data_IF_121308696592
#
_entry.id   IF_121308696592
#
_cell.length_a   1.000
_cell.length_b   1.000
_cell.length_c   1.000
_cell.angle_alpha   90.00
_cell.angle_beta   90.00
_cell.angle_gamma   90.00
#
_symmetry.space_group_name_H-M   'P 1'
#
loop_
_entity.id
_entity.type
_entity.pdbx_description
1 polymer ?
#
# COMPACT_ATOMS: atom_id res chain seq x y z
N UNK A 1 -30.62 -69.31 -1.00
CA UNK A 1 -30.89 -68.23 -0.31
C UNK A 1 -30.71 -68.53 1.35
N UNK A 2 -29.39 -68.32 2.42
CA UNK A 2 -28.95 -66.65 2.45
C UNK A 2 -27.82 -66.68 2.66
N UNK A 3 -27.70 -65.86 2.19
CA UNK A 3 -25.51 -64.88 1.71
C UNK A 3 -24.92 -64.79 3.95
N UNK A 4 -23.76 -65.19 3.50
CA UNK A 4 -22.99 -64.72 5.33
C UNK A 4 -22.57 -62.63 4.98
N UNK A 5 -22.87 -62.29 5.43
CA UNK A 5 -22.00 -60.58 5.36
C UNK A 5 -20.98 -61.28 5.92
N UNK A 6 -19.60 -60.57 5.50
CA UNK A 6 -18.56 -59.99 5.49
C UNK A 6 -18.41 -59.27 6.96
N UNK A 7 -17.70 -59.87 7.85
CA UNK A 7 -16.74 -59.21 8.89
C UNK A 7 -15.54 -58.22 8.55
N UNK A 8 -15.68 -57.04 8.23
CA UNK A 8 -14.41 -56.32 7.68
C UNK A 8 -13.91 -56.16 8.99
N UNK A 9 -12.29 -57.05 9.25
CA UNK A 9 -11.85 -56.07 10.13
C UNK A 9 -10.67 -54.66 9.57
N UNK A 10 -10.91 -54.05 9.87
CA UNK A 10 -10.84 -52.57 10.01
C UNK A 10 -9.05 -52.29 10.23
N UNK A 11 -7.72 -52.78 9.94
CA UNK A 11 -6.66 -52.40 10.36
C UNK A 11 -6.16 -51.04 9.97
N UNK A 12 -5.49 -50.42 11.36
CA UNK A 12 -5.30 -49.23 11.34
C UNK A 12 -3.97 -49.44 10.86
N UNK A 13 -3.72 -48.07 9.72
CA UNK A 13 -3.00 -47.46 8.75
C UNK A 13 -1.46 -47.00 9.90
N UNK A 14 -0.66 -48.43 9.65
CA UNK A 14 0.23 -48.16 10.17
C UNK A 14 1.12 -47.12 9.76
N UNK A 15 1.46 -45.92 9.83
CA UNK A 15 1.99 -44.64 8.91
C UNK A 15 3.82 -44.98 9.71
N UNK A 16 4.41 -44.93 9.00
CA UNK A 16 5.93 -45.29 9.22
C UNK A 16 6.60 -43.78 9.31
N UNK A 17 7.43 -43.69 10.41
CA UNK A 17 8.05 -42.49 11.13
C UNK A 17 9.63 -41.64 10.33
N UNK A 18 9.94 -42.66 9.77
CA UNK A 18 10.90 -42.91 8.92
C UNK A 18 10.52 -42.07 7.51
N UNK A 19 9.20 -42.09 7.20
CA UNK A 19 8.71 -41.22 6.26
C UNK A 19 8.20 -40.40 6.25
N UNK A 20 8.11 -40.12 7.59
CA UNK A 20 7.65 -38.41 7.93
C UNK A 20 9.01 -37.39 8.39
N UNK A 21 9.89 -38.34 8.81
CA UNK A 21 11.17 -37.28 9.01
C UNK A 21 11.75 -37.07 7.50
N UNK A 22 11.35 -37.55 6.16
CA UNK A 22 12.11 -37.88 5.03
C UNK A 22 11.46 -36.11 4.69
N UNK A 23 9.98 -36.64 4.67
CA UNK A 23 9.36 -35.25 4.11
C UNK A 23 9.58 -33.72 4.93
N UNK A 24 9.34 -34.19 6.09
CA UNK A 24 9.85 -32.59 7.24
C UNK A 24 11.00 -32.23 6.99
N UNK A 25 12.02 -33.14 6.38
CA UNK A 25 13.63 -32.25 6.20
C UNK A 25 13.40 -31.82 4.83
N UNK A 26 13.00 -32.59 3.71
CA UNK A 26 12.76 -31.52 2.45
C UNK A 26 11.89 -30.76 2.67
N UNK A 27 11.29 -30.42 3.11
CA UNK A 27 10.37 -28.85 3.45
C UNK A 27 10.74 -27.66 4.58
N UNK A 28 11.71 -28.55 5.17
CA UNK A 28 12.30 -27.61 6.06
C UNK A 28 13.50 -27.19 5.35
N UNK A 29 14.04 -27.36 4.57
CA UNK A 29 15.53 -26.85 3.90
C UNK A 29 15.16 -26.19 2.85
N UNK A 30 13.70 -26.29 1.87
CA UNK A 30 13.58 -25.52 1.09
C UNK A 30 12.76 -24.08 1.67
N UNK A 31 12.42 -23.57 2.50
CA UNK A 31 11.85 -22.86 3.21
C UNK A 31 12.76 -21.80 3.71
N UNK A 32 14.41 -22.14 3.63
CA UNK A 32 15.48 -21.32 4.46
C UNK A 32 15.72 -20.97 2.72
N UNK A 33 15.42 -21.16 1.65
CA UNK A 33 16.35 -20.59 0.32
C UNK A 33 15.69 -19.80 -0.36
N UNK A 34 14.41 -19.54 0.16
CA UNK A 34 13.58 -17.93 -0.84
C UNK A 34 14.50 -16.50 -0.47
N UNK A 35 15.28 -15.97 -1.81
CA UNK A 35 16.05 -15.17 -1.69
C UNK A 35 14.78 -14.45 -1.41
N UNK A 36 15.41 -13.57 -0.02
CA UNK A 36 14.84 -12.12 0.22
C UNK A 36 15.14 -11.42 -1.16
N UNK A 37 14.05 -11.43 -2.21
CA UNK A 37 13.93 -10.53 -3.25
C UNK A 37 13.96 -9.29 -2.93
N UNK A 38 14.73 -8.32 -3.19
CA UNK A 38 14.54 -6.78 -3.32
C UNK A 38 13.50 -6.58 -3.84
N UNK A 39 12.23 -6.41 -2.87
CA UNK A 39 10.70 -6.07 -3.00
C UNK A 39 11.79 -4.53 -3.59
N UNK A 40 11.88 -4.44 -4.78
CA UNK A 40 12.75 -3.23 -5.15
C UNK A 40 11.63 -2.18 -4.42
N UNK A 41 12.22 -1.25 -3.20
CA UNK A 41 11.02 -0.20 -2.96
C UNK A 41 11.61 0.63 -4.43
N UNK A 42 10.27 0.99 -4.60
CA UNK A 42 9.92 1.62 -6.10
C UNK A 42 9.80 2.87 -5.46
N UNK A 43 11.09 3.69 -5.98
CA UNK A 43 11.55 4.75 -5.58
C UNK A 43 10.08 5.74 -6.00
N UNK A 44 9.85 6.52 -4.97
CA UNK A 44 8.60 6.86 -5.79
C UNK A 44 8.48 7.57 -6.81
N UNK A 45 7.55 7.12 -8.10
CA UNK A 45 7.83 7.71 -9.39
C UNK A 45 7.48 9.18 -9.33
N UNK A 46 8.14 9.80 -10.68
CA UNK A 46 7.51 11.38 -10.31
C UNK A 46 5.87 11.16 -10.47
N UNK A 47 5.28 12.42 -9.84
CA UNK A 47 3.71 12.43 -9.90
C UNK A 47 3.26 13.91 -10.25
N UNK A 48 2.39 13.77 -10.70
CA UNK A 48 1.75 14.45 -11.77
C UNK A 48 1.40 16.20 -11.18
N UNK A 49 0.90 15.76 -10.06
CA UNK A 49 0.39 17.07 -9.36
C UNK A 49 0.80 17.11 -7.71
N UNK A 50 1.28 18.57 -7.20
CA UNK A 50 0.75 18.76 -5.72
C UNK A 50 -0.92 19.31 -5.46
N UNK A 51 -1.63 18.74 -4.95
CA UNK A 51 -2.65 18.93 -4.31
C UNK A 51 -2.73 20.01 -3.37
N UNK A 52 -3.31 20.81 -3.42
CA UNK A 52 -3.66 22.21 -2.22
C UNK A 52 -5.12 21.52 -1.29
N UNK A 53 -5.03 21.91 -0.58
CA UNK A 53 -6.25 21.36 -0.12
C UNK A 53 -6.76 21.56 1.67
N UNK A 54 -8.14 21.82 1.71
CA UNK A 54 -8.81 22.64 3.13
C UNK A 54 -8.66 21.50 4.62
N UNK A 55 -8.45 21.53 5.52
CA UNK A 55 -8.15 20.51 6.36
C UNK A 55 -9.78 19.98 6.70
N UNK A 56 -10.34 20.41 5.91
CA UNK A 56 -11.92 20.29 6.49
C UNK A 56 -12.05 18.40 6.29
N UNK A 57 -12.69 17.93 7.70
CA UNK A 57 -12.83 16.22 7.54
C UNK A 57 -13.32 15.72 6.14
N UNK A 58 -14.54 16.29 6.46
CA UNK A 58 -15.65 16.30 5.13
C UNK A 58 -15.18 16.43 3.50
N UNK A 59 -14.39 16.35 3.49
CA UNK A 59 -13.52 16.94 1.95
C UNK A 59 -12.93 15.31 1.43
N UNK A 60 -12.12 14.52 2.61
CA UNK A 60 -11.04 13.58 2.31
C UNK A 60 -11.91 12.37 0.62
N UNK A 61 -13.14 11.97 1.54
CA UNK A 61 -13.32 10.81 0.30
C UNK A 61 -13.82 11.46 -1.00
N UNK A 62 -13.95 13.08 -0.87
CA UNK A 62 -14.81 13.63 -2.12
C UNK A 62 -13.54 13.95 -2.94
N UNK A 63 -12.59 14.53 -2.31
CA UNK A 63 -11.39 14.54 -2.54
C UNK A 63 -10.26 13.14 -3.41
N UNK A 64 -10.37 12.31 -2.65
CA UNK A 64 -9.76 11.09 -3.23
C UNK A 64 -10.84 10.16 -4.27
N UNK A 65 -11.84 10.71 -4.45
CA UNK A 65 -12.93 10.19 -5.36
C UNK A 65 -12.59 11.17 -6.81
N UNK A 66 -12.29 12.48 -6.25
CA UNK A 66 -12.20 13.35 -7.63
C UNK A 66 -10.96 13.38 -8.37
N UNK A 67 -9.61 12.85 -7.09
CA UNK A 67 -8.72 12.40 -8.42
C UNK A 67 -8.73 11.51 -8.62
N UNK A 68 -9.27 10.51 -8.68
CA UNK A 68 -9.54 9.34 -9.01
C UNK A 68 -10.37 9.08 -10.46
N UNK A 69 -11.43 10.39 -10.65
CA UNK A 69 -12.36 10.68 -11.29
C UNK A 69 -10.85 11.29 -12.47
N UNK A 70 -10.33 12.25 -12.18
CA UNK A 70 -9.24 12.24 -13.03
C UNK A 70 -7.59 11.54 -13.39
N UNK A 71 -8.28 10.27 -13.12
CA UNK A 71 -6.58 9.62 -13.36
C UNK A 71 -5.94 9.91 -12.61
N UNK A 72 -6.01 10.30 -11.45
CA UNK A 72 -4.63 10.42 -10.53
C UNK A 72 -4.05 10.01 -9.72
N UNK A 73 -5.19 8.71 -9.57
CA UNK A 73 -4.93 8.00 -8.36
C UNK A 73 -3.40 7.69 -8.49
N UNK A 74 -3.06 7.77 -6.60
CA UNK A 74 -1.46 7.41 -6.72
C UNK A 74 -0.85 8.13 -7.07
N UNK A 75 -0.91 9.31 -8.08
CA UNK A 75 -0.11 10.33 -9.28
C UNK A 75 -0.04 11.64 -8.68
N UNK A 76 -0.16 11.97 -7.12
CA UNK A 76 -0.19 13.35 -6.55
C UNK A 76 0.33 13.22 -5.63
N UNK A 77 0.93 14.15 -5.16
CA UNK A 77 1.60 14.83 -3.90
C UNK A 77 -0.15 15.52 -3.15
N UNK A 78 -0.06 15.62 -1.52
CA UNK A 78 -1.15 16.31 -1.02
C UNK A 78 -0.85 17.18 0.27
N UNK A 79 -1.14 18.11 0.48
CA UNK A 79 -0.98 19.27 1.21
C UNK A 79 -2.14 19.79 1.93
N UNK A 80 -2.25 19.54 3.36
CA UNK A 80 -3.60 20.72 3.79
C UNK A 80 -3.29 21.26 4.58
N UNK A 81 -3.84 22.45 4.17
CA UNK A 81 -3.74 23.68 4.96
C UNK A 81 -5.17 24.11 5.36
N UNK A 82 -5.16 25.00 6.45
CA UNK A 82 -6.44 25.48 6.77
C UNK A 82 -6.76 26.47 5.60
N UNK A 83 -7.82 26.59 5.36
CA UNK A 83 -8.54 27.57 4.24
C UNK A 83 -7.87 27.41 3.05
N UNK A 84 -6.90 26.36 2.69
CA UNK A 84 -6.07 26.06 1.27
C UNK A 84 -6.05 26.80 0.51
N UNK A 85 -6.29 27.78 -0.26
CA UNK A 85 -5.49 29.15 -1.09
C UNK A 85 -5.52 30.43 -0.30
N UNK A 86 -6.76 30.27 0.59
CA UNK A 86 -6.86 31.23 1.33
C UNK A 86 -5.81 31.32 2.54
N UNK A 87 -5.60 30.10 3.16
CA UNK A 87 -4.44 29.83 4.01
C UNK A 87 -2.71 30.01 3.70
N UNK A 88 -2.93 29.78 2.11
CA UNK A 88 -1.46 30.05 1.46
C UNK A 88 -1.27 31.41 1.18
N UNK A 89 -2.48 32.17 0.99
CA UNK A 89 -1.96 33.71 0.75
C UNK A 89 -2.24 34.74 1.87
N UNK A 90 -2.63 34.33 2.77
CA UNK A 90 -2.96 35.25 4.24
C UNK A 90 -1.85 36.09 4.44
N UNK A 91 -2.13 37.25 4.51
CA UNK A 91 -1.23 38.19 5.58
C UNK A 91 -1.30 37.60 7.23
N UNK A 92 -2.49 37.47 7.63
CA UNK A 92 -2.49 37.10 8.89
C UNK A 92 -1.64 36.24 9.42
N UNK A 93 -1.20 35.27 8.48
CA UNK A 93 -0.50 34.26 8.95
C UNK A 93 0.84 33.92 7.57
N UNK A 94 1.71 34.72 7.72
CA UNK A 94 2.77 34.79 6.81
C UNK A 94 3.24 33.50 6.24
N UNK A 95 4.01 33.07 7.82
CA UNK A 95 4.69 31.39 7.93
C UNK A 95 3.75 30.34 6.96
N UNK A 96 2.10 30.41 7.11
CA UNK A 96 1.65 29.69 5.94
C UNK A 96 1.80 29.68 4.85
N UNK A 97 1.82 30.57 4.06
CA UNK A 97 2.39 30.81 2.75
C UNK A 97 3.68 29.95 2.72
N UNK A 98 5.06 30.57 3.22
CA UNK A 98 6.08 30.34 3.43
C UNK A 98 6.08 28.53 4.05
N UNK A 99 5.55 28.52 4.36
CA UNK A 99 5.66 26.86 4.32
C UNK A 99 4.80 25.85 3.40
N UNK A 100 3.73 26.29 2.69
CA UNK A 100 3.47 25.45 1.66
C UNK A 100 4.23 25.89 0.24
N UNK A 101 4.57 26.88 -0.08
CA UNK A 101 5.58 27.47 -0.90
C UNK A 101 7.00 26.48 -0.79
N UNK A 102 7.53 26.34 0.36
CA UNK A 102 8.94 25.51 0.61
C UNK A 102 8.52 23.97 0.48
N UNK A 103 6.91 23.34 0.63
CA UNK A 103 6.73 22.35 0.39
C UNK A 103 6.20 21.92 -1.23
N UNK A 104 5.88 23.10 -2.03
CA UNK A 104 5.86 23.46 -3.36
C UNK A 104 7.62 22.77 -4.26
N UNK A 105 8.32 23.45 -3.29
CA UNK A 105 9.91 23.55 -4.15
C UNK A 105 10.25 22.21 -3.46
N UNK A 106 10.25 21.51 -2.54
CA UNK A 106 10.00 19.84 -1.99
C UNK A 106 9.81 19.11 -3.06
N UNK A 107 8.08 19.11 -3.69
CA UNK A 107 7.73 18.58 -4.85
C UNK A 107 8.30 18.32 -5.57
N UNK A 108 8.69 19.41 -6.82
CA UNK A 108 8.99 19.70 -7.73
C UNK A 108 10.88 18.90 -7.60
N UNK A 109 11.54 19.45 -6.83
CA UNK A 109 12.90 18.38 -6.35
C UNK A 109 13.46 17.00 -6.58
N UNK A 110 12.00 16.94 -5.58
CA UNK A 110 11.92 15.36 -5.54
C UNK A 110 11.10 14.16 -5.92
N UNK A 111 9.97 14.98 -6.44
CA UNK A 111 8.62 14.13 -6.81
C UNK A 111 8.28 14.78 -8.43
N UNK A 112 9.26 16.01 -8.82
CA UNK A 112 9.20 16.61 -10.02
C UNK A 112 7.64 16.76 -10.73
N UNK A 113 6.74 17.53 -9.85
CA UNK A 113 5.57 17.67 -9.83
C UNK A 113 5.49 19.06 -11.04
N UNK A 114 4.35 18.73 -11.69
CA UNK A 114 4.00 19.32 -13.12
C UNK A 114 2.84 20.57 -12.88
N UNK A 115 1.80 20.46 -11.80
CA UNK A 115 1.16 21.42 -11.79
C UNK A 115 0.70 21.29 -9.87
N UNK A 116 0.65 22.81 -9.33
CA UNK A 116 -0.63 22.73 -8.41
C UNK A 116 -1.90 22.63 -8.56
N UNK A 117 -2.73 21.85 -7.75
CA UNK A 117 -4.29 21.90 -7.75
C UNK A 117 -4.66 22.35 -6.79
N UNK A 118 -5.95 23.37 -6.48
CA UNK A 118 -6.12 23.70 -5.25
C UNK A 118 -8.04 23.18 -5.66
#
# INVERSE_FOLDING_TARGET
MHDHPSCHCLEPRRTDRRQFLKLAALAGGAALLTPMLPLGARAAGSVEVLLLSCMDYRLVDDIVHYMDGRKLTNQYDHVILAGASLGALTDKKPDWGKAFWDHVQVAKDLHHIKKVMI
#
